data_IF_801501838284
#
_entry.id   IF_801501838284
#
_cell.length_a   1.000
_cell.length_b   1.000
_cell.length_c   1.000
_cell.angle_alpha   90.00
_cell.angle_beta   90.00
_cell.angle_gamma   90.00
#
_symmetry.space_group_name_H-M   'P 1'
#
loop_
_entity.id
_entity.type
_entity.pdbx_description
1 polymer ?
#
# COMPACT_ATOMS: atom_id res chain seq x y z
N UNK A 1 -12.75 1.28 14.55
CA UNK A 1 -12.08 0.20 13.98
C UNK A 1 -13.90 -0.61 14.20
N UNK A 2 -14.03 -1.34 13.03
CA UNK A 2 -15.30 -1.74 12.80
C UNK A 2 -15.38 -3.47 12.80
N UNK A 3 -14.15 -3.82 12.54
CA UNK A 3 -13.96 -5.58 12.81
C UNK A 3 -12.51 -5.88 12.05
N UNK A 4 -11.83 -6.92 13.14
CA UNK A 4 -10.97 -7.36 13.04
C UNK A 4 -11.12 -8.78 12.24
N UNK A 5 -10.89 -9.72 11.27
CA UNK A 5 -11.20 -10.99 11.52
C UNK A 5 -10.01 -11.64 10.82
N UNK A 6 -9.33 -13.33 11.24
CA UNK A 6 -8.43 -13.93 10.66
C UNK A 6 -9.14 -15.12 10.82
N UNK A 7 -9.00 -16.49 9.98
CA UNK A 7 -9.02 -17.04 10.16
C UNK A 7 -8.44 -18.13 10.94
N UNK A 8 -8.59 -19.47 11.17
CA UNK A 8 -8.03 -20.55 12.19
C UNK A 8 -6.37 -20.78 12.06
N UNK A 9 -5.88 -20.77 11.16
CA UNK A 9 -4.45 -20.63 10.36
C UNK A 9 -3.79 -19.39 11.22
N UNK A 10 -4.61 -18.11 10.58
CA UNK A 10 -3.82 -17.25 11.04
C UNK A 10 -3.82 -16.89 12.49
N UNK A 11 -5.02 -16.96 13.66
CA UNK A 11 -5.24 -17.22 14.93
C UNK A 11 -4.61 -18.08 15.56
N UNK A 12 -3.66 -19.23 15.14
CA UNK A 12 -2.82 -19.75 15.61
C UNK A 12 -1.23 -18.92 15.82
N UNK A 13 -1.17 -17.99 15.06
CA UNK A 13 -0.12 -17.01 14.54
C UNK A 13 0.21 -15.75 15.85
N UNK A 14 -1.09 -16.14 16.34
CA UNK A 14 -1.41 -14.64 17.07
C UNK A 14 -2.28 -13.49 16.05
N UNK A 15 -2.24 -12.27 16.99
CA UNK A 15 -3.10 -11.58 15.95
C UNK A 15 -2.27 -10.78 14.73
N UNK A 16 -2.21 -11.58 13.90
CA UNK A 16 -1.18 -10.81 12.73
C UNK A 16 -2.02 -9.92 11.58
N UNK A 17 -3.43 -9.70 11.86
CA UNK A 17 -4.06 -8.81 11.09
C UNK A 17 -3.55 -7.04 12.18
N UNK A 18 -3.12 -6.98 13.19
CA UNK A 18 -2.70 -6.14 14.35
C UNK A 18 -1.21 -5.71 14.61
N UNK A 19 -0.89 -7.09 14.66
CA UNK A 19 1.19 -6.57 14.94
C UNK A 19 1.90 -7.51 13.66
N UNK A 20 1.30 -8.69 13.11
CA UNK A 20 2.22 -8.96 11.75
C UNK A 20 2.86 -8.63 11.36
N UNK A 21 4.06 -8.07 11.27
CA UNK A 21 4.70 -7.09 10.39
C UNK A 21 5.01 -8.25 8.93
N UNK A 22 4.62 -7.65 7.75
CA UNK A 22 4.91 -8.44 6.60
C UNK A 22 5.60 -7.26 5.46
N UNK A 23 5.90 -7.67 4.54
CA UNK A 23 6.24 -6.70 3.22
C UNK A 23 4.70 -6.51 2.49
N UNK A 24 4.44 -5.00 2.39
CA UNK A 24 3.25 -4.74 1.55
C UNK A 24 3.11 -5.50 -0.06
N UNK A 25 4.45 -5.28 -0.48
CA UNK A 25 4.82 -5.12 -1.99
C UNK A 25 3.93 -4.43 -2.59
N UNK A 26 3.25 -4.17 -3.70
CA UNK A 26 2.66 -3.52 -4.20
C UNK A 26 1.51 -2.38 -3.40
N UNK A 27 0.86 -2.83 -2.45
CA UNK A 27 0.21 -1.94 -2.44
C UNK A 27 0.76 -0.63 -1.77
N UNK A 28 2.13 -0.80 -1.17
CA UNK A 28 3.17 0.28 -1.23
C UNK A 28 3.26 1.55 -1.90
N UNK A 29 2.73 1.17 -3.27
CA UNK A 29 2.63 2.15 -4.29
C UNK A 29 2.10 3.41 -3.65
N UNK A 30 1.17 3.38 -3.23
CA UNK A 30 0.07 4.30 -2.94
C UNK A 30 1.15 5.20 -1.65
N UNK A 31 1.76 5.14 -0.88
CA UNK A 31 3.13 5.72 -0.35
C UNK A 31 3.82 6.32 -1.54
N UNK A 32 4.77 5.52 -2.12
CA UNK A 32 5.33 5.48 -3.50
C UNK A 32 5.13 7.12 -4.08
N UNK A 33 3.99 6.51 -4.62
CA UNK A 33 3.14 7.52 -5.61
C UNK A 33 3.27 9.05 -5.10
N UNK A 34 2.61 9.04 -3.64
CA UNK A 34 1.92 10.37 -2.61
C UNK A 34 3.73 10.75 -2.52
N UNK A 35 4.88 10.23 -1.90
CA UNK A 35 6.16 11.09 -2.01
C UNK A 35 6.37 11.57 -3.60
N UNK A 36 6.50 11.06 -4.74
CA UNK A 36 6.63 11.32 -5.92
C UNK A 36 5.79 12.48 -6.19
N UNK A 37 4.79 12.20 -6.33
CA UNK A 37 3.63 13.82 -6.32
C UNK A 37 4.38 14.78 -5.74
N UNK A 38 4.22 14.62 -3.92
CA UNK A 38 4.48 15.82 -3.13
C UNK A 38 6.61 16.13 -3.57
N UNK A 39 6.83 15.81 -4.11
CA UNK A 39 8.49 15.99 -4.22
C UNK A 39 8.34 16.44 -5.92
N UNK A 40 7.22 16.65 -6.28
CA UNK A 40 7.13 17.71 -7.71
C UNK A 40 8.09 16.61 -9.09
N UNK A 41 8.26 15.80 -8.55
CA UNK A 41 9.02 14.40 -9.61
C UNK A 41 8.15 14.04 -10.64
N UNK A 42 6.83 14.47 -10.17
CA UNK A 42 5.86 13.57 -11.45
C UNK A 42 4.05 13.75 -11.14
N UNK A 43 3.31 14.28 -11.93
CA UNK A 43 2.10 14.21 -12.13
C UNK A 43 1.57 12.96 -12.16
N UNK A 44 -0.03 12.76 -12.14
CA UNK A 44 -0.75 11.93 -12.77
C UNK A 44 -0.81 11.41 -14.31
N UNK A 45 -0.57 12.59 -15.12
CA UNK A 45 -0.26 12.20 -16.25
C UNK A 45 1.01 12.57 -16.59
N UNK A 46 2.13 12.96 -16.24
CA UNK A 46 3.36 12.36 -16.48
C UNK A 46 3.87 10.99 -17.29
N UNK A 47 4.08 10.91 -18.55
CA UNK A 47 4.21 9.85 -19.22
C UNK A 47 5.81 9.43 -19.04
N UNK A 48 5.65 8.19 -17.96
CA UNK A 48 6.95 7.57 -17.58
C UNK A 48 7.07 6.10 -18.35
N UNK A 49 7.97 5.61 -18.52
CA UNK A 49 8.78 4.03 -19.00
C UNK A 49 8.41 3.14 -17.86
N UNK A 50 7.30 1.95 -18.52
CA UNK A 50 6.67 0.76 -18.08
C UNK A 50 7.45 -0.21 -18.66
N UNK A 51 9.02 -0.59 -18.64
CA UNK A 51 9.92 -1.49 -19.40
C UNK A 51 8.95 -3.45 -18.92
N UNK A 52 9.28 -4.21 -19.48
CA UNK A 52 8.86 -5.39 -18.67
C UNK A 52 9.99 -5.46 -17.15
N UNK A 53 11.38 -5.12 -17.87
CA UNK A 53 12.37 -5.79 -16.60
C UNK A 53 13.47 -4.07 -16.78
N UNK A 54 14.39 -3.63 -15.63
CA UNK A 54 14.62 -2.78 -15.96
C UNK A 54 16.36 -2.62 -14.39
N UNK A 55 17.22 -2.84 -15.27
CA UNK A 55 18.29 -2.70 -14.10
C UNK A 55 18.45 -1.15 -13.39
N UNK A 56 17.74 -0.74 -12.52
CA UNK A 56 17.73 0.14 -11.39
C UNK A 56 18.89 0.02 -10.53
N UNK A 57 20.19 0.96 -10.36
CA UNK A 57 21.18 1.36 -9.79
C UNK A 57 21.58 -0.31 -9.47
N UNK A 58 21.85 -1.25 -10.23
CA UNK A 58 22.26 -2.24 -9.89
C UNK A 58 21.40 -3.52 -9.26
N UNK A 59 20.16 -2.83 -9.41
CA UNK A 59 18.84 -3.70 -8.75
C UNK A 59 18.32 -4.04 -10.13
N UNK A 60 18.21 -5.59 -10.53
CA UNK A 60 17.16 -6.09 -11.25
C UNK A 60 15.91 -6.04 -11.14
N UNK A 61 15.02 -5.25 -11.35
CA UNK A 61 13.20 -5.26 -11.27
C UNK A 61 12.42 -5.88 -12.47
N UNK A 62 12.12 -6.75 -12.45
CA UNK A 62 11.00 -7.25 -12.88
C UNK A 62 9.77 -6.83 -12.66
N UNK A 63 8.87 -6.76 -13.58
CA UNK A 63 7.08 -6.57 -13.65
C UNK A 63 6.84 -7.61 -13.50
N UNK A 64 5.43 -8.06 -12.64
CA UNK A 64 4.76 -9.16 -12.58
C UNK A 64 4.97 -9.74 -14.14
N UNK A 65 5.17 -11.05 -14.27
CA UNK A 65 5.39 -11.98 -15.77
C UNK A 65 6.25 -10.96 -16.03
N UNK A 66 6.66 -9.98 -16.30
CA UNK A 66 7.75 -9.09 -16.71
C UNK A 66 6.82 -8.22 -18.22
N UNK A 67 5.31 -8.13 -17.80
CA UNK A 67 4.58 -6.84 -18.96
C UNK A 67 5.65 -6.01 -18.65
N UNK A 68 5.18 -5.32 -20.56
CA UNK A 68 5.95 -4.33 -20.84
C UNK A 68 5.00 -3.31 -21.42
N UNK A 69 4.45 -2.06 -20.70
CA UNK A 69 3.39 -0.99 -21.02
C UNK A 69 4.00 -0.21 -21.63
N UNK A 70 5.67 -0.20 -22.51
CA UNK A 70 5.99 0.71 -22.98
C UNK A 70 5.93 2.44 -21.80
N UNK A 71 5.69 3.63 -22.85
CA UNK A 71 5.95 4.58 -22.19
C UNK A 71 4.15 5.16 -21.93
N UNK A 72 3.70 5.07 -20.44
CA UNK A 72 2.31 5.25 -19.75
C UNK A 72 2.03 6.05 -19.06
N UNK A 73 1.29 7.11 -18.94
CA UNK A 73 1.36 8.05 -17.66
C UNK A 73 1.10 7.45 -16.40
N UNK A 74 1.26 8.03 -15.49
CA UNK A 74 1.58 7.37 -14.20
C UNK A 74 0.36 6.92 -13.34
N UNK A 75 -0.81 7.87 -13.41
CA UNK A 75 -1.70 7.02 -13.27
C UNK A 75 -2.24 5.43 -13.92
N UNK A 76 -1.84 5.44 -14.92
CA UNK A 76 -1.62 4.13 -15.90
C UNK A 76 -0.49 2.87 -15.27
N UNK A 77 0.35 3.59 -15.17
CA UNK A 77 1.38 2.92 -14.45
C UNK A 77 1.08 2.47 -13.08
N UNK A 78 0.48 2.76 -12.17
CA UNK A 78 -0.01 2.60 -10.92
C UNK A 78 -1.37 1.97 -10.82
N UNK A 79 -2.05 1.57 -11.88
CA UNK A 79 -3.22 0.92 -11.82
C UNK A 79 -2.75 -0.29 -12.30
N UNK A 80 -1.75 -0.28 -13.37
CA UNK A 80 -1.36 -1.64 -13.69
C UNK A 80 -0.10 -2.30 -12.54
N UNK A 81 0.46 -1.72 -11.90
CA UNK A 81 1.36 -2.38 -10.49
C UNK A 81 3.05 -2.11 -11.18
N UNK A 82 3.30 -1.17 -12.38
CA UNK A 82 4.35 -1.31 -12.52
C UNK A 82 5.63 -1.04 -11.37
N UNK A 83 5.94 -2.28 -11.57
CA UNK A 83 7.41 -2.32 -10.38
C UNK A 83 8.45 -1.18 -10.63
N UNK A 84 8.89 -1.52 -12.40
CA UNK A 84 10.17 -0.68 -13.06
C UNK A 84 10.09 0.92 -13.00
N UNK A 85 8.59 1.61 -13.62
CA UNK A 85 8.29 3.15 -12.66
C UNK A 85 8.17 2.90 -11.55
N UNK A 86 7.90 2.67 -10.60
CA UNK A 86 7.99 2.81 -9.21
C UNK A 86 8.82 3.00 -8.26
N UNK A 87 10.18 1.75 -8.73
CA UNK A 87 11.46 1.84 -8.63
C UNK A 87 12.15 2.86 -9.00
N UNK A 88 12.00 3.43 -10.30
CA UNK A 88 12.52 4.76 -10.82
C UNK A 88 12.40 5.91 -10.19
N UNK A 89 11.13 6.04 -9.84
CA UNK A 89 10.57 7.65 -9.01
C UNK A 89 11.36 7.01 -7.99
N UNK A 90 11.28 5.80 -6.82
CA UNK A 90 11.99 5.78 -5.68
C UNK A 90 13.14 6.47 -5.45
N UNK A 91 13.86 5.80 -6.18
CA UNK A 91 15.42 6.63 -6.70
C UNK A 91 15.63 7.89 -6.36
N UNK A 92 14.83 8.12 -7.51
CA UNK A 92 15.02 9.62 -7.38
C UNK A 92 14.72 10.75 -6.32
N UNK A 93 13.79 10.04 -5.25
CA UNK A 93 13.96 10.65 -4.09
C UNK A 93 14.59 10.77 -2.94
N UNK A 94 14.49 11.50 -1.98
CA UNK A 94 15.55 12.00 -1.07
C UNK A 94 15.54 10.58 -0.09
N UNK A 95 16.12 10.06 0.37
CA UNK A 95 16.61 8.72 1.40
C UNK A 95 15.68 8.78 2.28
N UNK A 96 14.78 9.48 3.12
CA UNK A 96 13.94 9.63 3.93
C UNK A 96 12.49 10.23 3.41
N UNK A 97 12.22 10.15 1.90
CA UNK A 97 10.69 10.61 1.58
C UNK A 97 9.92 9.65 1.46
N UNK A 98 10.21 8.31 1.37
CA UNK A 98 9.23 6.96 1.86
C UNK A 98 8.78 6.91 3.32
N UNK A 99 9.86 6.97 4.13
CA UNK A 99 9.38 7.45 5.55
C UNK A 99 8.54 8.59 5.74
N UNK A 100 8.86 9.44 5.25
CA UNK A 100 8.11 10.73 5.63
C UNK A 100 6.33 10.68 5.38
N UNK A 101 6.70 10.51 4.04
CA UNK A 101 5.17 10.17 3.17
C UNK A 101 4.20 8.96 4.39
N UNK A 102 5.06 7.54 4.30
CA UNK A 102 4.53 6.68 4.98
C UNK A 102 3.96 6.88 6.74
N UNK A 103 4.86 8.25 6.81
CA UNK A 103 3.39 8.76 8.37
C UNK A 103 3.24 9.90 8.15
N UNK A 104 2.63 10.01 7.20
CA UNK A 104 1.39 10.84 6.75
C UNK A 104 0.37 10.02 6.31
N UNK A 105 0.30 8.61 6.64
CA UNK A 105 -0.88 7.76 5.86
C UNK A 105 -0.71 7.10 7.64
N UNK A 106 0.10 7.34 8.45
CA UNK A 106 0.01 6.64 9.95
C UNK A 106 0.81 5.43 9.36
N UNK A 107 1.11 4.77 9.12
CA UNK A 107 2.49 3.44 8.34
C UNK A 107 3.43 3.98 9.54
N UNK A 108 4.02 3.42 10.03
CA UNK A 108 5.00 3.58 11.48
C UNK A 108 4.41 4.60 12.52
N UNK A 109 3.19 4.94 12.71
CA UNK A 109 2.55 5.60 13.84
C UNK A 109 1.90 4.26 14.71
N UNK A 110 2.40 4.07 16.11
CA UNK A 110 1.65 3.02 16.87
C UNK A 110 0.96 3.85 18.03
N UNK A 111 -0.20 2.75 17.94
CA UNK A 111 -1.77 3.71 18.78
C UNK A 111 -1.96 2.58 20.19
N UNK A 112 -2.21 2.89 20.89
CA UNK A 112 -2.88 2.30 22.22
C UNK A 112 -4.17 2.48 22.54
N UNK A 113 -5.04 1.72 22.13
CA UNK A 113 -6.78 1.87 22.94
C UNK A 113 -6.58 1.40 23.92
N UNK A 114 -8.12 1.46 24.12
CA UNK A 114 -8.13 0.40 25.43
C UNK A 114 -8.60 -0.83 25.35
N UNK A 115 -8.29 -1.87 25.43
CA UNK A 115 -7.85 -3.34 25.40
C UNK A 115 -7.20 -3.62 24.16
N UNK A 116 -6.24 -2.79 23.34
CA UNK A 116 -5.64 -3.31 22.37
C UNK A 116 -4.06 -2.18 21.87
N UNK A 117 -3.18 -2.36 22.16
CA UNK A 117 -2.27 -1.89 21.42
C UNK A 117 -1.40 -2.59 19.49
N UNK A 118 -1.63 -1.57 18.83
CA UNK A 118 -1.34 -1.63 17.42
C UNK A 118 0.33 -1.77 16.88
N UNK A 119 0.76 -2.18 16.33
CA UNK A 119 2.17 -2.26 15.36
C UNK A 119 1.28 -1.82 14.23
N UNK A 120 2.06 -0.75 13.33
CA UNK A 120 1.16 -0.28 12.03
C UNK A 120 2.35 -0.90 10.79
N UNK A 121 3.34 -0.80 11.14
CA UNK A 121 4.61 -1.38 10.42
C UNK A 121 6.02 -0.52 10.65
N UNK A 122 6.77 -0.48 9.68
CA UNK A 122 7.88 0.09 9.91
C UNK A 122 8.77 0.76 8.49
N UNK A 123 8.75 1.51 7.94
CA UNK A 123 9.69 2.11 7.13
C UNK A 123 10.97 2.86 7.52
N UNK A 124 12.05 2.08 7.22
CA UNK A 124 13.35 2.70 7.47
C UNK A 124 13.59 4.00 6.42
N UNK A 125 14.55 4.63 6.59
CA UNK A 125 15.07 5.72 5.72
C UNK A 125 15.54 4.52 4.92
N UNK A 126 15.88 4.89 3.25
CA UNK A 126 16.60 4.46 2.58
C UNK A 126 17.98 4.70 1.61
N UNK A 127 19.49 4.65 2.66
CA UNK A 127 20.29 5.39 2.02
C UNK A 127 20.86 5.44 0.72
N UNK A 128 20.97 3.74 1.14
CA UNK A 128 21.26 3.28 -0.40
C UNK A 128 20.48 3.88 -1.67
N UNK A 129 20.64 3.67 -2.98
CA UNK A 129 19.77 3.58 -4.14
C UNK A 129 19.15 2.27 -4.30
N UNK A 130 19.79 1.27 -4.05
CA UNK A 130 18.81 -0.10 -4.24
C UNK A 130 18.18 -0.30 -3.08
N UNK A 131 18.45 0.33 -1.49
CA UNK A 131 17.26 -0.20 -0.34
C UNK A 131 16.35 1.15 -1.52
N UNK A 132 16.48 2.05 -2.02
CA UNK A 132 15.29 2.99 -2.33
C UNK A 132 14.34 2.91 -3.28
N UNK A 133 14.79 1.68 -4.66
CA UNK A 133 14.31 0.89 -5.61
C UNK A 133 13.64 -0.43 -4.75
N UNK A 134 13.92 -1.07 -3.61
CA UNK A 134 13.43 -2.39 -2.84
C UNK A 134 12.16 -1.37 -2.68
N UNK A 135 12.10 0.03 -1.31
CA UNK A 135 11.56 0.08 -0.75
C UNK A 135 9.75 0.67 -1.29
N UNK A 136 10.44 1.51 -2.53
CA UNK A 136 9.53 1.91 -3.56
C UNK A 136 8.30 0.67 -4.33
N UNK A 137 8.92 -0.47 -3.96
CA UNK A 137 7.69 -1.33 -4.46
C UNK A 137 7.11 -2.22 -3.39
N UNK A 138 7.38 -1.62 -1.68
CA UNK A 138 7.11 -2.32 -0.71
C UNK A 138 7.82 -4.03 -0.22
N UNK A 139 9.20 -3.46 -0.79
CA UNK A 139 9.49 -4.57 -0.57
C UNK A 139 10.93 -4.11 0.31
N UNK A 140 12.34 -5.22 0.82
CA UNK A 140 13.10 -4.68 0.91
C UNK A 140 12.90 -4.98 3.03
N UNK A 141 13.45 -3.91 3.36
CA UNK A 141 13.01 -3.33 5.05
C UNK A 141 11.57 -2.83 5.52
N UNK A 142 10.90 -2.60 4.08
CA UNK A 142 9.41 -1.76 4.45
C UNK A 142 8.93 -2.94 5.03
N UNK A 143 8.05 -2.81 5.74
CA UNK A 143 6.98 -3.86 6.37
C UNK A 143 5.73 -2.91 7.14
N UNK A 144 4.79 -3.82 6.89
CA UNK A 144 3.36 -3.11 7.46
C UNK A 144 2.65 -4.23 7.80
N UNK A 145 1.63 -3.79 8.84
CA UNK A 145 0.26 -5.34 9.03
C UNK A 145 -0.76 -4.63 8.54
N UNK A 146 -1.65 -5.86 8.47
CA UNK A 146 -3.09 -5.51 7.51
C UNK A 146 -3.27 -4.20 8.24
N UNK A 147 -3.60 -4.01 9.31
CA UNK A 147 -4.68 -2.67 10.18
C UNK A 147 -3.42 -1.68 9.77
N UNK A 148 -2.13 -1.31 9.37
CA UNK A 148 -1.27 -0.95 8.89
C UNK A 148 -1.81 0.03 7.75
N UNK A 149 -1.95 -1.13 6.68
CA UNK A 149 -2.25 -0.72 5.86
C UNK A 149 -4.05 -0.49 5.51
N UNK A 150 -4.83 -0.78 6.25
CA UNK A 150 -6.08 -0.41 6.57
C UNK A 150 -5.91 1.05 6.81
N UNK A 151 -4.96 1.75 7.89
CA UNK A 151 -4.71 3.13 8.03
C UNK A 151 -4.39 3.83 6.93
N UNK A 152 -3.57 3.08 5.96
CA UNK A 152 -3.03 4.02 4.69
C UNK A 152 -4.36 3.84 3.94
N UNK A 153 -5.33 2.94 3.62
CA UNK A 153 -6.47 3.46 2.76
C UNK A 153 -7.66 4.37 3.58
N UNK A 154 -7.54 4.17 4.90
CA UNK A 154 -7.98 5.18 5.58
C UNK A 154 -7.90 6.53 5.65
N UNK A 155 -6.36 6.90 5.43
CA UNK A 155 -5.96 8.29 5.67
C UNK A 155 -6.29 8.73 4.48
N UNK A 156 -6.00 8.02 2.89
CA UNK A 156 -6.48 8.60 2.06
C UNK A 156 -8.13 8.98 1.75
N UNK A 157 -8.98 7.92 2.27
CA UNK A 157 -10.37 8.37 2.38
C UNK A 157 -10.33 9.52 2.64
N UNK A 158 -10.22 9.76 4.14
CA UNK A 158 -10.12 10.65 5.21
C UNK A 158 -9.67 12.29 4.51
N UNK A 159 -8.32 12.23 3.71
CA UNK A 159 -8.05 13.40 3.80
C UNK A 159 -6.69 13.36 5.17
N UNK A 160 -6.67 12.40 5.98
CA UNK A 160 -5.69 12.86 6.94
C UNK A 160 -5.66 11.44 7.52
N UNK A 161 -5.07 11.53 8.51
CA UNK A 161 -4.99 9.45 9.59
C UNK A 161 -5.98 10.01 10.23
N UNK A 162 -6.88 9.15 10.48
CA UNK A 162 -8.08 9.34 11.72
C UNK A 162 -7.10 8.48 12.95
N UNK A 163 -7.53 8.98 14.35
CA UNK A 163 -7.61 8.18 15.17
C UNK A 163 -8.32 7.26 15.21
N UNK A 164 -7.51 5.45 15.36
CA UNK A 164 -8.29 4.32 15.80
C UNK A 164 -8.98 4.71 17.09
N UNK A 165 -10.32 3.45 16.93
CA UNK A 165 -10.63 3.36 18.61
C UNK A 165 -11.57 2.32 18.49
N UNK A 166 -11.94 1.28 19.42
CA UNK A 166 -12.40 0.26 19.14
C UNK A 166 -13.55 0.80 20.36
N UNK A 167 -13.70 1.34 21.30
CA UNK A 167 -14.88 2.12 22.17
C UNK A 167 -15.15 3.17 21.35
N UNK A 168 -16.38 3.57 21.03
CA UNK A 168 -16.82 4.69 20.66
C UNK A 168 -16.65 6.44 21.89
N UNK A 169 -16.03 6.96 21.22
CA UNK A 169 -15.19 8.37 22.22
C UNK A 169 -14.60 7.52 22.55
N UNK A 170 -14.07 6.65 22.61
CA UNK A 170 -12.15 6.78 23.06
C UNK A 170 -11.01 6.58 22.26
N UNK A 171 -10.67 7.42 21.45
CA UNK A 171 -9.80 7.49 20.47
C UNK A 171 -8.27 6.24 21.38
N UNK A 172 -7.43 6.08 20.17
CA UNK A 172 -6.19 5.99 20.53
C UNK A 172 -5.23 6.76 20.53
N UNK A 173 -4.42 6.63 21.56
CA UNK A 173 -3.17 7.48 21.56
C UNK A 173 -2.15 7.27 21.13
N UNK A 174 -1.87 7.94 20.07
CA UNK A 174 -0.84 7.47 18.96
C UNK A 174 0.76 7.56 19.78
N UNK A 175 1.98 7.43 19.37
CA UNK A 175 3.16 7.37 19.65
C UNK A 175 3.66 8.42 19.16
N UNK A 176 3.71 9.14 17.71
CA UNK A 176 4.04 9.66 16.87
C UNK A 176 3.13 10.54 16.31
N UNK A 177 2.86 11.73 15.94
CA UNK A 177 2.19 12.80 15.32
C UNK A 177 2.34 12.57 13.82
N UNK A 178 1.01 12.04 13.05
CA UNK A 178 0.86 12.08 11.59
C UNK A 178 1.09 12.86 10.97
N UNK A 179 2.07 13.24 10.08
CA UNK A 179 2.04 15.14 9.18
C UNK A 179 0.50 14.57 8.00
N UNK A 180 0.13 15.46 7.85
CA UNK A 180 -1.06 15.96 6.92
C UNK A 180 -0.56 15.49 5.35
N UNK A 181 -1.13 14.99 4.65
CA UNK A 181 -1.09 14.77 3.21
C UNK A 181 -2.19 15.71 2.51
N UNK A 182 -1.03 16.63 1.41
CA UNK A 182 -1.77 17.65 0.80
C UNK A 182 -3.03 17.11 0.02
N UNK A 183 -4.23 17.72 0.03
CA UNK A 183 -5.50 17.30 -0.38
C UNK A 183 -5.61 16.99 -1.99
N UNK A 184 -4.39 17.56 -2.71
CA UNK A 184 -4.65 17.37 -4.10
C UNK A 184 -4.27 15.43 -4.21
N UNK A 185 -2.86 15.15 -3.04
CA UNK A 185 -2.36 14.16 -3.47
C UNK A 185 -3.32 13.12 -2.97
N UNK A 186 -4.16 13.32 -1.99
CA UNK A 186 -4.99 12.19 -1.73
C UNK A 186 -6.11 11.87 -2.76
N UNK A 187 -6.65 12.91 -3.43
CA UNK A 187 -7.21 13.04 -4.52
C UNK A 187 -6.92 12.12 -5.68
N UNK A 188 -5.84 12.38 -6.49
CA UNK A 188 -5.08 12.08 -6.91
C UNK A 188 -4.89 10.41 -6.88
N UNK A 189 -4.54 10.39 -5.46
CA UNK A 189 -4.34 8.76 -5.54
C UNK A 189 -5.53 7.84 -5.68
N UNK A 190 -6.86 8.25 -5.04
CA UNK A 190 -8.40 8.25 -5.11
C UNK A 190 -8.80 7.48 -6.77
N UNK A 191 -8.66 8.90 -7.59
CA UNK A 191 -8.30 8.50 -8.65
C UNK A 191 -7.68 7.47 -9.51
N UNK A 192 -6.19 7.57 -8.82
CA UNK A 192 -5.35 6.55 -9.57
C UNK A 192 -6.26 4.91 -9.10
N UNK A 193 -6.55 4.70 -7.52
CA UNK A 193 -6.89 3.45 -6.92
C UNK A 193 -8.09 3.24 -7.60
N UNK A 194 -8.98 4.07 -8.25
CA UNK A 194 -10.55 3.87 -8.85
C UNK A 194 -9.91 2.90 -10.55
N UNK A 195 -9.13 3.98 -11.14
CA UNK A 195 -8.55 3.18 -12.11
C UNK A 195 -7.98 1.68 -12.04
N UNK A 196 -7.14 1.33 -10.55
CA UNK A 196 -6.13 -0.14 -10.30
C UNK A 196 -7.94 -1.31 -10.70
N UNK A 197 -8.90 -0.65 -10.24
CA UNK A 197 -10.31 -1.13 -10.32
C UNK A 197 -10.87 -1.78 -11.45
N UNK A 198 -11.21 -0.37 -12.41
CA UNK A 198 -11.92 -0.09 -13.65
C UNK A 198 -11.06 -0.60 -14.78
N UNK A 199 -9.62 -0.38 -14.91
CA UNK A 199 -8.76 -0.76 -15.88
C UNK A 199 -7.56 -1.36 -15.32
N UNK A 200 -7.59 -1.69 -14.19
CA UNK A 200 -6.08 -1.94 -13.91
C UNK A 200 -5.95 -3.62 -13.46
N UNK A 201 -5.11 -3.82 -12.42
CA UNK A 201 -5.05 -5.46 -11.47
C UNK A 201 -6.08 -5.86 -10.81
N UNK A 202 -7.22 -4.83 -10.42
CA UNK A 202 -8.08 -5.39 -9.70
C UNK A 202 -9.45 -5.51 -10.54
N UNK A 203 -9.60 -5.37 -11.65
CA UNK A 203 -10.75 -5.90 -13.29
C UNK A 203 -12.11 -6.81 -12.12
N UNK A 204 -11.32 -7.89 -11.65
CA UNK A 204 -12.60 -8.92 -11.15
C UNK A 204 -13.67 -7.83 -10.04
N UNK A 205 -13.08 -6.73 -9.42
CA UNK A 205 -13.77 -5.96 -8.30
C UNK A 205 -14.86 -4.55 -9.24
N UNK A 206 -15.06 -4.80 -10.80
CA UNK A 206 -15.10 -3.27 -11.32
C UNK A 206 -16.42 -3.47 -11.36
N UNK A 207 -17.20 -4.34 -11.11
CA UNK A 207 -18.68 -4.44 -10.52
C UNK A 207 -19.31 -3.72 -9.71
N UNK A 208 -18.37 -3.64 -8.78
CA UNK A 208 -17.84 -2.94 -7.15
C UNK A 208 -18.25 -1.16 -7.62
N UNK A 209 -19.54 -0.64 -7.57
CA UNK A 209 -19.75 0.55 -7.74
C UNK A 209 -18.78 1.96 -6.85
N UNK A 210 -17.90 2.19 -7.18
CA UNK A 210 -17.34 3.45 -6.39
C UNK A 210 -15.89 2.95 -5.58
N UNK A 211 -15.62 1.54 -5.76
CA UNK A 211 -14.45 0.89 -4.76
C UNK A 211 -13.37 1.50 -4.98
N UNK A 212 -12.07 1.76 -4.60
CA UNK A 212 -10.81 2.14 -4.66
C UNK A 212 -10.11 1.24 -4.62
N UNK A 213 -9.34 0.93 -5.00
CA UNK A 213 -7.98 -0.17 -4.44
C UNK A 213 -6.96 0.08 -4.77
N UNK A 214 -6.21 -0.74 -4.04
CA UNK A 214 -4.32 -1.38 -4.48
C UNK A 214 -4.24 -2.64 -4.63
N UNK A 215 -4.14 -3.82 -5.57
CA UNK A 215 -3.23 -4.67 -4.86
C UNK A 215 -2.28 -4.90 -4.71
N UNK A 216 -1.85 -5.95 -4.24
CA UNK A 216 -0.44 -6.04 -3.84
C UNK A 216 -0.06 -7.45 -3.98
N UNK A 217 0.99 -7.84 -4.48
CA UNK A 217 2.06 -9.13 -4.00
C UNK A 217 3.49 -8.84 -3.41
N UNK A 218 3.98 -9.93 -2.49
CA UNK A 218 5.02 -9.35 -1.68
C UNK A 218 5.70 -11.05 -1.72
N UNK A 219 6.89 -10.47 -2.29
CA UNK A 219 7.71 -11.76 -1.77
C UNK A 219 7.83 -12.45 -0.16
N UNK A 220 7.78 -13.23 0.31
CA UNK A 220 8.06 -14.22 1.46
C UNK A 220 9.58 -14.47 2.02
N UNK A 221 10.36 -14.64 0.90
CA UNK A 221 11.50 -15.66 0.91
C UNK A 221 11.95 -16.49 0.68
N UNK A 222 11.92 -17.47 1.21
CA UNK A 222 11.68 -18.82 0.53
C UNK A 222 9.45 -19.69 0.46
N UNK A 223 9.14 -18.95 0.72
CA UNK A 223 7.76 -19.60 1.17
C UNK A 223 6.75 -18.72 -0.14
N UNK A 224 5.32 -18.83 -0.27
CA UNK A 224 4.36 -18.54 -1.30
C UNK A 224 4.68 -17.07 -1.17
N UNK A 225 4.87 -16.12 -2.33
CA UNK A 225 4.45 -14.94 -2.15
C UNK A 225 3.04 -14.82 -1.02
N UNK A 226 2.80 -13.50 -0.64
CA UNK A 226 1.90 -12.92 0.42
C UNK A 226 0.76 -11.90 -0.86
N UNK A 227 -0.64 -12.69 -0.55
CA UNK A 227 -1.36 -11.47 -1.05
C UNK A 227 -2.32 -10.06 -0.43
N UNK A 228 -1.93 -9.13 -1.25
CA UNK A 228 -2.54 -8.07 -0.50
C UNK A 228 -3.82 -7.33 -1.45
N UNK A 229 -4.67 -6.69 -0.91
CA UNK A 229 -5.47 -5.71 -1.16
C UNK A 229 -5.95 -4.70 -0.16
N UNK A 230 -5.47 -3.79 -0.38
CA UNK A 230 -6.32 -2.30 0.21
C UNK A 230 -7.62 -1.80 -0.72
N UNK A 231 -8.30 -1.46 -0.04
CA UNK A 231 -9.52 -0.87 -0.21
C UNK A 231 -10.09 0.32 0.42
N UNK A 232 -11.30 1.12 -0.23
CA UNK A 232 -11.80 2.09 0.02
C UNK A 232 -13.64 2.01 -0.74
N UNK A 233 -14.31 1.76 0.16
CA UNK A 233 -15.59 2.00 -0.46
C UNK A 233 -16.61 2.72 0.55
N UNK A 234 -16.97 4.02 0.00
CA UNK A 234 -17.69 4.46 0.56
C UNK A 234 -17.50 5.40 2.05
N UNK A 235 -17.22 4.98 2.75
CA UNK A 235 -16.68 5.59 4.50
C UNK A 235 -16.18 4.50 4.80
N UNK A 236 -16.46 3.14 4.01
CA UNK A 236 -15.05 1.85 4.80
C UNK A 236 -13.78 1.90 4.18
N UNK A 237 -12.67 2.21 4.95
CA UNK A 237 -11.13 1.15 4.61
C UNK A 237 -11.11 0.58 4.96
N UNK A 238 -10.54 -0.73 4.29
CA UNK A 238 -10.35 -2.21 4.73
C UNK A 238 -9.05 -2.36 3.90
N UNK A 239 -7.93 -2.93 4.41
CA UNK A 239 -6.74 -4.32 3.93
C UNK A 239 -7.53 -5.83 3.91
N UNK A 240 -7.13 -6.54 3.31
CA UNK A 240 -7.38 -8.30 3.22
C UNK A 240 -5.71 -8.77 2.91
N UNK A 241 -5.46 -9.71 3.83
CA UNK A 241 -3.88 -9.87 3.55
C UNK A 241 -4.09 -11.49 3.95
N UNK A 242 -3.64 -12.44 2.49
CA UNK A 242 -3.25 -13.57 2.74
C UNK A 242 -1.95 -14.26 2.42
N UNK A 243 -1.30 -14.90 3.84
CA UNK A 243 -0.03 -15.19 4.07
C UNK A 243 0.64 -16.17 3.04
N UNK A 244 -0.34 -16.63 2.22
CA UNK A 244 0.22 -17.62 1.45
C UNK A 244 -0.83 -17.94 0.10
N UNK A 245 -0.49 -16.60 -0.75
CA UNK A 245 -1.51 -16.17 -1.66
C UNK A 245 -0.87 -16.26 -3.18
N UNK A 246 0.35 -16.63 -3.02
CA UNK A 246 1.31 -16.60 -4.39
C UNK A 246 1.06 -15.38 -5.41
N UNK A 247 -0.35 -14.82 -5.28
CA UNK A 247 -0.51 -13.25 -6.36
C UNK A 247 -1.84 -12.69 -5.11
N UNK A 248 -1.61 -11.25 -5.70
CA UNK A 248 -2.82 -10.81 -5.05
C UNK A 248 -4.45 -11.22 -5.64
N UNK A 249 -4.54 -12.44 -6.21
CA UNK A 249 -5.65 -12.89 -7.22
C UNK A 249 -6.57 -13.15 -5.48
N UNK A 250 -6.32 -14.21 -5.11
CA UNK A 250 -6.69 -14.73 -3.53
C UNK A 250 -7.14 -13.17 -2.69
N UNK A 251 -6.39 -12.33 -2.40
CA UNK A 251 -7.11 -11.16 -1.42
C UNK A 251 -8.28 -10.10 -2.36
N UNK A 252 -8.20 -10.09 -3.37
CA UNK A 252 -9.21 -9.56 -4.64
C UNK A 252 -10.16 -10.19 -4.48
N UNK A 253 -10.48 -11.43 -4.87
CA UNK A 253 -11.61 -12.88 -4.65
C UNK A 253 -12.08 -12.42 -3.08
N UNK A 254 -11.30 -12.54 -1.76
CA UNK A 254 -11.63 -12.28 -0.50
C UNK A 254 -12.16 -10.95 -0.23
N UNK A 255 -11.74 -9.50 -0.70
CA UNK A 255 -12.48 -8.35 -0.60
C UNK A 255 -13.66 -8.62 -1.65
N UNK A 256 -13.77 -9.25 -2.66
CA UNK A 256 -15.27 -9.39 -3.45
C UNK A 256 -16.25 -9.86 -2.86
N UNK A 257 -16.12 -11.11 -2.14
CA UNK A 257 -17.25 -11.65 -1.09
C UNK A 257 -17.61 -10.95 -0.13
N UNK A 258 -16.66 -10.40 0.56
CA UNK A 258 -16.53 -9.15 1.73
C UNK A 258 -18.00 -8.10 1.15
N UNK A 259 -17.29 -7.44 0.01
CA UNK A 259 -18.53 -6.20 -0.74
C UNK A 259 -19.81 -6.91 -1.48
N UNK A 260 -19.73 -7.79 -1.51
CA UNK A 260 -21.10 -8.23 -2.31
C UNK A 260 -22.11 -9.20 -1.15
#
# INVERSE_FOLDING_TARGET
>A
MLAVAQNAPADALGPIALTGLYPPGSTFKTVTTSAALQAGAATPDTVLPCPGTENIEGRQIPNDDEFDLGAVPLHTAFARSCNTTMGRLAVGLPPDALQQAALQFGLGVDYVTPGLTTVTGNVPVADSPAARVESGIGQGQVTATPFGMAMVAASIANGSTPSPMIVQGQPGTADKTAPTVPANVTSDLRTMMRETVTGGTATALQDIPGLLGKTGTAESGNGPAHGWFVGIKDDLAFAVFIATGDSSAPAVQAAGRFLR
#
